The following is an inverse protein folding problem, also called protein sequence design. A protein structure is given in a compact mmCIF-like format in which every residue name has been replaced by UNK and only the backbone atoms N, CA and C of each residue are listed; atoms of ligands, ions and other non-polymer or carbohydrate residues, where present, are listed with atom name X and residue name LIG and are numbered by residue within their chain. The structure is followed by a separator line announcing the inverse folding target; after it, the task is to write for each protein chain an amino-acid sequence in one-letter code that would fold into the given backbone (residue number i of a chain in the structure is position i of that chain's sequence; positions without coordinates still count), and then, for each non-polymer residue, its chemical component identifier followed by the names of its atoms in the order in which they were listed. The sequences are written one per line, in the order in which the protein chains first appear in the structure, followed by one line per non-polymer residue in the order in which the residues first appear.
data_IF_032630690224
#
_entry.id   IF_032630690224
#
_cell.length_a   1.000
_cell.length_b   1.000
_cell.length_c   1.000
_cell.angle_alpha   90.00
_cell.angle_beta   90.00
_cell.angle_gamma   90.00
#
_symmetry.space_group_name_H-M   'P 1'
#
loop_
_entity.id
_entity.type
_entity.pdbx_description
1 polymer ?
#
# COMPACT_ATOMS: atom_id res chain seq x y z
N UNK A 1 -1.73 -13.28 2.43
CA UNK A 1 -1.15 -11.68 1.75
C UNK A 1 -1.10 -10.30 2.91
N UNK A 2 -0.39 -9.90 3.23
CA UNK A 2 0.05 -9.29 4.15
C UNK A 2 0.25 -7.83 3.45
N UNK A 3 -0.95 -7.10 3.84
CA UNK A 3 -0.83 -5.50 3.56
C UNK A 3 -0.82 -4.68 4.51
N UNK A 4 0.30 -3.35 4.37
CA UNK A 4 0.09 -2.39 5.16
C UNK A 4 -0.47 -1.28 4.52
N UNK A 5 -1.16 -0.82 5.48
CA UNK A 5 -2.40 0.74 5.35
C UNK A 5 -1.97 1.49 5.88
N UNK A 6 -1.53 3.27 5.39
CA UNK A 6 -1.37 4.31 5.95
C UNK A 6 -2.45 4.89 5.70
N UNK A 7 -3.48 5.18 6.71
CA UNK A 7 -4.87 5.73 7.08
C UNK A 7 -5.53 6.15 7.90
N UNK A 8 -5.85 7.65 8.46
CA UNK A 8 -6.08 8.44 9.31
C UNK A 8 -7.54 8.18 10.19
N UNK A 9 -8.16 8.00 8.88
CA UNK A 9 -9.97 7.99 8.86
C UNK A 9 -10.45 6.38 9.04
N UNK A 10 -10.75 6.23 10.33
CA UNK A 10 -11.88 4.72 10.80
C UNK A 10 -12.76 4.69 9.68
N UNK A 11 -13.27 5.37 9.38
CA UNK A 11 -14.58 5.12 8.30
C UNK A 11 -13.70 4.43 6.96
N UNK A 12 -13.26 5.62 6.61
CA UNK A 12 -12.81 4.79 5.39
C UNK A 12 -11.39 3.51 5.57
N UNK A 13 -11.03 3.25 6.63
CA UNK A 13 -10.38 2.20 7.11
C UNK A 13 -10.89 1.28 6.61
N UNK A 14 -12.65 1.17 7.85
CA UNK A 14 -13.43 -0.08 7.98
C UNK A 14 -13.61 -0.45 6.29
N UNK A 15 -14.24 0.10 6.20
CA UNK A 15 -14.61 0.53 4.60
C UNK A 15 -13.72 -0.53 3.68
N UNK A 16 -12.05 0.14 3.53
CA UNK A 16 -11.03 -0.44 2.59
C UNK A 16 -10.73 -2.01 3.33
N UNK A 17 -10.61 -2.30 4.96
CA UNK A 17 -10.17 -3.70 4.94
C UNK A 17 -11.56 -4.75 4.60
N UNK A 18 -13.00 -3.86 4.89
CA UNK A 18 -14.20 -4.71 4.10
C UNK A 18 -14.07 -5.40 3.34
N UNK A 19 -13.92 -4.46 1.98
CA UNK A 19 -13.73 -4.22 0.79
C UNK A 19 -12.56 -5.55 0.12
N UNK A 20 -11.22 -5.17 0.74
CA UNK A 20 -10.25 -5.91 1.11
C UNK A 20 -10.35 -7.49 1.26
N UNK A 21 -10.98 -7.53 2.15
CA UNK A 21 -11.34 -9.23 2.87
C UNK A 21 -12.76 -9.73 1.58
N UNK A 22 -12.83 -8.89 1.17
CA UNK A 22 -14.32 -9.84 0.04
C UNK A 22 -13.39 -10.37 -1.04
N UNK A 23 -11.75 -9.63 -1.06
CA UNK A 23 -11.04 -10.16 -2.38
C UNK A 23 -10.03 -10.73 -2.30
N UNK A 24 -9.52 -10.65 -0.83
CA UNK A 24 -8.46 -11.54 -0.98
C UNK A 24 -8.96 -12.59 0.43
N UNK A 25 -8.30 -13.63 0.61
CA UNK A 25 -8.39 -14.86 1.35
C UNK A 25 -7.75 -14.39 2.39
N UNK A 26 -6.62 -15.38 2.61
CA UNK A 26 -5.67 -15.02 3.52
C UNK A 26 -5.11 -13.41 3.85
N UNK A 27 -5.69 -12.64 4.25
CA UNK A 27 -5.59 -11.45 4.63
C UNK A 27 -5.00 -10.73 6.02
N UNK A 28 -4.11 -10.09 6.31
CA UNK A 28 -3.02 -9.87 7.20
C UNK A 28 -2.80 -8.23 7.05
N UNK A 29 -3.31 -7.50 8.02
CA UNK A 29 -3.03 -6.23 7.90
C UNK A 29 -2.54 -5.62 9.09
N UNK A 30 -1.82 -4.50 8.65
CA UNK A 30 -0.83 -3.84 9.80
C UNK A 30 -0.83 -2.23 8.70
N UNK A 31 -1.74 -1.51 10.22
CA UNK A 31 -2.60 -0.25 10.59
C UNK A 31 -1.39 0.94 10.69
N UNK A 32 -1.26 1.78 10.61
CA UNK A 32 -0.41 2.92 11.03
C UNK A 32 -1.47 4.09 10.27
N UNK A 33 -1.98 5.25 11.62
CA UNK A 33 -2.48 6.02 11.15
C UNK A 33 -2.31 7.65 11.34
N UNK A 34 -0.71 7.98 10.98
CA UNK A 34 -0.62 8.95 10.82
C UNK A 34 1.18 9.20 10.04
N UNK A 35 1.12 10.35 9.46
CA UNK A 35 2.29 10.24 8.78
C UNK A 35 3.67 9.75 9.25
N UNK A 36 3.94 10.50 10.48
CA UNK A 36 4.98 10.20 11.66
C UNK A 36 5.17 8.80 11.44
N UNK A 37 4.19 8.37 12.32
CA UNK A 37 4.32 6.71 12.92
C UNK A 37 4.42 5.45 11.73
N UNK A 38 4.10 6.16 10.50
CA UNK A 38 4.53 5.81 9.15
C UNK A 38 5.95 5.47 8.95
N UNK A 39 6.65 7.01 9.07
CA UNK A 39 8.35 7.19 8.20
C UNK A 39 8.70 6.52 9.67
N UNK A 40 8.95 6.54 10.91
CA UNK A 40 9.54 6.01 12.35
C UNK A 40 9.35 4.58 12.15
N UNK A 41 8.22 3.93 11.46
CA UNK A 41 7.96 2.32 11.61
C UNK A 41 8.81 2.13 10.61
N UNK A 42 9.12 2.60 9.48
CA UNK A 42 9.52 1.95 7.87
C UNK A 42 11.25 2.41 8.37
N UNK A 43 11.77 2.97 8.70
CA UNK A 43 13.13 3.47 9.71
C UNK A 43 13.65 2.60 10.51
N UNK A 44 12.82 1.82 11.31
CA UNK A 44 13.32 0.74 12.04
C UNK A 44 12.95 -0.45 11.17
N UNK A 45 12.03 -0.45 10.19
CA UNK A 45 12.33 -1.75 9.38
C UNK A 45 14.04 -1.55 8.44
N UNK A 46 14.42 -0.51 8.55
CA UNK A 46 15.39 -0.19 7.97
C UNK A 46 16.74 -1.72 7.88
N UNK A 47 17.38 -2.61 7.17
CA UNK A 47 18.54 -3.84 7.28
C UNK A 47 17.56 -5.00 7.47
N UNK A 48 15.85 -4.93 7.53
CA UNK A 48 15.70 -5.90 8.00
C UNK A 48 15.06 -6.51 6.81
N UNK A 49 15.79 -7.89 7.05
CA UNK A 49 15.58 -8.62 5.53
C UNK A 49 14.25 -9.40 5.50
N UNK A 50 13.88 -9.44 6.40
CA UNK A 50 12.39 -10.24 7.17
C UNK A 50 11.04 -9.43 6.68
N UNK A 51 11.01 -8.22 6.39
CA UNK A 51 10.04 -7.94 5.85
C UNK A 51 9.21 -8.10 4.66
N UNK A 52 8.21 -8.72 5.18
CA UNK A 52 7.12 -9.37 3.98
C UNK A 52 6.10 -8.94 3.83
N UNK A 53 5.54 -7.61 3.04
CA UNK A 53 4.52 -7.02 2.60
C UNK A 53 4.20 -7.23 1.55
N UNK A 54 3.14 -7.73 0.44
CA UNK A 54 2.67 -7.64 -0.73
C UNK A 54 2.15 -6.23 -1.31
N UNK A 55 2.00 -5.38 -0.52
CA UNK A 55 1.40 -4.44 -0.93
C UNK A 55 1.21 -3.15 0.01
N UNK A 56 1.67 -2.00 -0.06
CA UNK A 56 1.25 -0.28 0.69
C UNK A 56 0.16 -0.26 0.44
N UNK A 57 -0.67 0.33 0.78
CA UNK A 57 -1.92 1.06 0.28
C UNK A 57 -1.76 2.59 1.46
N UNK A 58 -1.58 3.64 1.12
CA UNK A 58 -1.94 4.87 1.92
C UNK A 58 -2.56 6.15 0.89
N UNK A 59 -3.38 6.63 2.02
CA UNK A 59 -4.11 8.36 1.55
C UNK A 59 -3.11 9.29 1.36
N UNK A 60 -3.28 10.44 0.77
CA UNK A 60 -2.64 11.47 0.23
C UNK A 60 -2.64 12.52 1.22
N UNK A 61 -4.01 12.63 2.26
CA UNK A 61 -3.39 13.63 2.90
C UNK A 61 -3.74 13.13 4.23
N UNK A 62 -3.32 13.17 5.69
CA UNK A 62 -2.94 12.70 6.80
C UNK A 62 -2.45 13.85 7.92
N UNK A 63 -3.13 13.67 9.03
CA UNK A 63 -2.64 14.71 10.15
C UNK A 63 -0.81 13.89 10.04
N UNK A 64 0.39 14.98 10.52
CA UNK A 64 1.71 14.51 10.52
C UNK A 64 1.70 14.00 11.41
N UNK A 65 0.81 14.17 12.98
CA UNK A 65 0.97 13.47 14.03
C UNK A 65 -0.40 13.36 14.51
N UNK A 66 -0.09 11.91 15.56
CA UNK A 66 -1.53 11.64 16.11
C UNK A 66 -2.37 12.87 16.85
N UNK A 67 -2.12 13.80 17.34
CA UNK A 67 -2.31 15.19 17.98
C UNK A 67 -3.17 15.93 16.68
N UNK A 68 -2.09 16.12 15.93
CA UNK A 68 -2.41 16.95 14.57
C UNK A 68 -3.35 17.15 14.24
N UNK A 69 -4.24 18.30 14.21
CA UNK A 69 -5.38 18.99 13.15
C UNK A 69 -5.30 18.89 12.00
N UNK A 70 -4.12 19.05 11.47
CA UNK A 70 -3.84 19.68 9.96
C UNK A 70 -3.85 18.65 9.26
N UNK A 71 -4.33 18.47 8.15
CA UNK A 71 -3.57 17.35 6.95
C UNK A 71 -2.92 18.13 6.27
N UNK A 72 -1.53 17.04 5.98
CA UNK A 72 -0.65 17.55 5.24
C UNK A 72 -0.29 16.50 3.95
N UNK A 73 -0.03 16.50 2.70
CA UNK A 73 0.25 15.67 1.55
C UNK A 73 1.16 14.86 1.57
N UNK A 74 0.85 13.76 2.88
CA UNK A 74 1.80 12.80 3.43
C UNK A 74 2.25 11.70 1.90
N UNK A 75 1.18 11.76 0.90
CA UNK A 75 1.86 10.34 0.52
C UNK A 75 2.98 10.07 -0.07
N UNK A 76 3.77 11.27 -0.75
CA UNK A 76 4.82 11.69 -1.70
C UNK A 76 5.94 11.20 -0.16
N UNK A 77 6.01 11.91 0.83
CA UNK A 77 7.13 11.54 2.18
C UNK A 77 6.88 10.17 2.74
N UNK A 78 5.51 9.12 2.47
CA UNK A 78 5.02 7.69 2.57
C UNK A 78 6.15 7.04 1.96
N UNK A 79 5.26 7.26 0.40
CA UNK A 79 6.05 6.41 -0.58
C UNK A 79 7.58 6.58 -0.58
N UNK A 80 8.33 7.82 -1.25
CA UNK A 80 9.71 8.21 -0.80
C UNK A 80 10.63 6.67 0.34
N UNK A 81 9.99 6.75 1.22
CA UNK A 81 10.57 6.66 2.90
C UNK A 81 10.22 5.24 2.67
N UNK A 82 9.33 4.15 2.64
CA UNK A 82 9.00 3.10 2.13
C UNK A 82 9.74 2.76 0.84
N UNK A 83 9.80 3.22 -0.55
CA UNK A 83 10.78 2.49 -1.11
C UNK A 83 12.43 2.88 -0.49
N UNK A 84 12.79 3.60 0.32
CA UNK A 84 14.16 3.51 0.43
C UNK A 84 14.36 3.27 1.81
N UNK A 85 13.36 2.68 2.82
CA UNK A 85 13.96 2.20 4.15
C UNK A 85 12.98 0.70 4.15
N UNK A 86 12.16 -0.21 3.60
CA UNK A 86 11.74 -1.26 3.21
C UNK A 86 11.57 -1.75 2.12
N UNK A 87 11.59 -1.23 0.81
CA UNK A 87 11.38 -2.36 0.13
C UNK A 87 11.18 -0.91 -1.63
N UNK A 88 11.96 -0.98 -2.66
CA UNK A 88 12.04 -0.88 -3.83
C UNK A 88 10.95 -1.63 -4.31
N UNK A 89 10.34 -2.52 -4.43
CA UNK A 89 9.62 -3.98 -5.05
C UNK A 89 8.05 -3.92 -4.81
N UNK A 90 7.75 -4.19 -3.60
CA UNK A 90 6.65 -4.17 -3.11
C UNK A 90 5.67 -2.88 -4.10
N UNK A 91 4.54 -3.28 -3.92
CA UNK A 91 3.38 -2.55 -5.13
C UNK A 91 2.97 -1.64 -4.47
N UNK A 92 2.44 -0.59 -4.63
CA UNK A 92 2.39 0.90 -3.77
C UNK A 92 0.82 1.76 -4.46
N UNK A 93 -0.22 1.47 -3.67
CA UNK A 93 -1.55 1.97 -4.06
C UNK A 93 -1.66 3.34 -3.08
N UNK A 94 -1.95 4.44 -3.80
CA UNK A 94 -2.92 5.25 -3.36
C UNK A 94 -4.34 5.78 -3.19
N UNK A 95 -4.75 5.32 -1.81
CA UNK A 95 -6.40 5.23 -2.28
C UNK A 95 -6.66 6.58 -1.02
N UNK A 96 -7.07 7.91 -1.98
CA UNK A 96 -7.98 8.75 -1.43
C UNK A 96 -9.38 9.45 -2.41
N UNK A 97 -9.68 10.40 -1.20
CA UNK A 97 -10.84 10.80 -2.17
C UNK A 97 -10.82 12.59 -3.08
N UNK A 98 -9.62 12.68 -3.50
CA UNK A 98 -8.67 13.50 -4.35
C UNK A 98 -7.63 12.64 -5.30
N UNK A 99 -8.43 13.03 -6.90
CA UNK A 99 -7.31 12.22 -7.88
C UNK A 99 -6.33 13.00 -7.18
N UNK A 100 -5.37 11.31 -7.11
CA UNK A 100 -4.10 11.30 -7.25
C UNK A 100 -2.69 11.77 -8.18
N UNK A 101 -2.19 12.40 -8.45
CA UNK A 101 -1.61 12.93 -9.87
C UNK A 101 -0.01 13.80 -9.66
N UNK A 102 0.04 13.51 -8.58
CA UNK A 102 1.98 13.77 -7.68
C UNK A 102 2.58 12.65 -8.43
N UNK A 103 3.89 13.46 -9.28
CA UNK A 103 4.43 12.68 -9.78
C UNK A 103 5.83 11.87 -8.81
N UNK A 104 5.09 11.02 -8.59
CA UNK A 104 6.36 10.13 -7.46
C UNK A 104 5.55 8.22 -8.08
N UNK A 105 6.95 7.86 -7.42
CA UNK A 105 6.76 6.41 -7.65
C UNK A 105 6.07 5.21 -7.41
N UNK A 106 4.47 5.41 -7.74
CA UNK A 106 4.03 4.61 -7.31
C UNK A 106 3.27 3.78 -7.77
N UNK A 107 2.21 2.52 -8.31
CA UNK A 107 2.26 1.62 -9.15
C UNK A 107 0.47 1.84 -9.29
N UNK A 108 -0.44 2.28 -8.58
CA UNK A 108 -1.68 2.38 -8.63
C UNK A 108 -2.40 3.16 -7.96
N UNK A 109 -3.85 3.50 -8.19
CA UNK A 109 -4.37 4.96 -7.76
C UNK A 109 -5.77 4.51 -7.53
N UNK A 110 -6.52 4.75 -6.75
CA UNK A 110 -7.85 4.45 -6.40
C UNK A 110 -8.24 5.99 -5.68
N UNK A 111 -9.94 5.76 -6.44
CA UNK A 111 -10.06 7.08 -5.67
C UNK A 111 -11.49 6.54 -5.21
N UNK A 112 -11.16 7.11 -3.46
CA UNK A 112 -12.07 6.80 -2.59
C UNK A 112 -13.22 7.73 -2.34
N UNK A 113 -14.74 6.75 -2.65
CA UNK A 113 -16.23 7.72 -2.56
C UNK A 113 -16.53 6.62 -1.40
N UNK A 114 -17.34 7.23 -0.22
CA UNK A 114 -17.58 6.94 0.98
C UNK A 114 -18.97 5.79 0.41
N UNK A 115 -19.98 5.69 -0.96
CA UNK A 115 -20.89 5.16 -1.02
C UNK A 115 -20.16 4.25 -2.31
N UNK A 116 -19.69 4.22 -2.56
CA UNK A 116 -19.21 3.46 -3.86
C UNK A 116 -18.10 2.08 -3.00
N UNK A 117 -18.36 0.83 -3.61
CA UNK A 117 -17.39 -0.19 -3.21
C UNK A 117 -16.08 -0.16 -3.62
N UNK A 118 -15.20 -0.40 -2.72
CA UNK A 118 -13.55 -0.61 -3.19
C UNK A 118 -13.52 -2.10 -3.74
N UNK A 119 -14.48 -3.06 -4.40
CA UNK A 119 -14.10 -3.90 -4.22
C UNK A 119 -13.37 -4.86 -6.10
N UNK A 120 -14.36 -3.55 -6.74
CA UNK A 120 -13.89 -3.63 -8.01
C UNK A 120 -12.26 -3.35 -8.41
N UNK A 121 -11.83 -2.54 -7.79
CA UNK A 121 -10.44 -1.63 -7.73
C UNK A 121 -9.61 -2.31 -7.10
N UNK A 122 -10.12 -3.06 -5.85
CA UNK A 122 -9.04 -3.66 -5.32
C UNK A 122 -8.73 -5.06 -5.50
N UNK A 123 -9.87 -5.75 -6.19
CA UNK A 123 -9.48 -7.01 -7.45
C UNK A 123 -8.97 -6.82 -7.86
N UNK A 124 -8.94 -5.63 -8.86
CA UNK A 124 -7.98 -5.73 -10.59
C UNK A 124 -6.66 -5.37 -9.85
N UNK A 125 -6.58 -4.90 -8.64
CA UNK A 125 -4.91 -4.53 -8.17
C UNK A 125 -4.39 -5.84 -7.36
N UNK A 126 -4.93 -7.15 -7.23
CA UNK A 126 -4.55 -8.15 -6.56
C UNK A 126 -3.95 -9.01 -7.60
N UNK A 127 -5.34 -9.03 -8.33
CA UNK A 127 -5.04 -10.04 -9.92
C UNK A 127 -3.92 -9.68 -10.48
N UNK A 128 -3.76 -8.19 -10.63
CA UNK A 128 -2.25 -7.81 -11.24
C UNK A 128 -0.78 -7.96 -10.68
N UNK A 129 -1.07 -7.76 -9.20
CA UNK A 129 0.40 -8.46 -8.07
C UNK A 129 0.36 -9.79 -8.75
N UNK A 130 -1.04 -10.50 -8.54
CA UNK A 130 -0.71 -12.41 -8.29
C UNK A 130 -0.08 -12.08 -10.13
N UNK A 131 -0.57 -11.66 -10.96
CA UNK A 131 -0.02 -12.37 -11.99
C UNK A 131 1.73 -12.05 -12.47
N UNK A 132 1.67 -10.67 -12.14
CA UNK A 132 3.35 -9.92 -11.96
C UNK A 132 4.48 -11.10 -11.25
N UNK A 133 3.71 -11.96 -10.16
CA UNK A 133 4.33 -12.94 -9.30
C UNK A 133 4.75 -14.03 -10.09
N UNK A 134 3.44 -14.72 -10.72
CA UNK A 134 3.77 -15.42 -11.59
C UNK A 134 4.31 -15.35 -12.46
N UNK A 135 4.63 -14.79 -13.38
CA UNK A 135 5.01 -14.40 -14.19
C UNK A 135 6.71 -14.05 -13.95
N UNK A 136 7.23 -13.22 -12.83
CA UNK A 136 8.31 -13.69 -12.29
C UNK A 136 8.74 -15.03 -11.67
N UNK A 137 8.09 -15.94 -11.15
CA UNK A 137 8.54 -17.42 -10.86
C UNK A 137 8.73 -18.09 -12.30
N UNK A 138 8.05 -17.59 -13.53
CA UNK A 138 7.96 -18.71 -14.48
C UNK A 138 9.21 -18.07 -15.00
N UNK A 139 9.77 -17.10 -15.28
CA UNK A 139 11.02 -16.58 -15.79
C UNK A 139 12.20 -17.36 -15.06
N UNK A 140 12.42 -17.67 -13.89
CA UNK A 140 13.16 -17.71 -12.98
C UNK A 140 13.15 -19.21 -13.14
N UNK A 141 12.04 -20.13 -13.82
CA UNK A 141 12.06 -21.48 -14.14
C UNK A 141 12.73 -21.56 -15.45
N UNK A 142 12.22 -20.86 -16.21
CA UNK A 142 12.85 -20.90 -17.80
C UNK A 142 14.71 -20.77 -17.77
N UNK A 143 14.56 -19.61 -16.63
CA UNK A 143 16.73 -19.82 -16.45
C UNK A 143 17.46 -20.59 -16.48
N UNK A 144 16.62 -21.68 -15.18
CA UNK A 144 16.87 -22.65 -14.99
C UNK A 144 17.37 -23.94 -16.07
N UNK A 145 16.00 -23.55 -16.74
CA UNK A 145 16.17 -25.04 -17.87
C UNK A 145 16.99 -24.52 -18.91
N UNK A 146 17.48 -23.04 -19.17
CA UNK A 146 18.30 -23.02 -20.43
C UNK A 146 19.88 -22.85 -20.13
N UNK A 147 19.83 -23.03 -18.92
CA UNK A 147 21.50 -23.42 -18.57
C UNK A 147 22.12 -24.90 -18.76
#
# INVERSE_FOLDING_TARGET
MNILIVEDDDYKYKNMVRDLKAVVEDLNIFRLNNCMDALMYFRSLKNNSDNDYDLLITDNYMPLRKDSFDLVQSAIYIINSFKNDVSESVPICVCSSDKFNVKCDYDYSVLYEPTKSLQEDFSKIIDDINRKENDLKDEKILKIYIK
#
